data_IF_414958636076
#
_entry.id   IF_414958636076
#
_cell.length_a   1.000
_cell.length_b   1.000
_cell.length_c   1.000
_cell.angle_alpha   90.00
_cell.angle_beta   90.00
_cell.angle_gamma   90.00
#
_symmetry.space_group_name_H-M   'P 1'
#
loop_
_entity.id
_entity.type
_entity.pdbx_description
1 polymer ?
#
# COMPACT_ATOMS: atom_id res chain seq x y z
N UNK A 1 2.15 -4.43 27.56
CA UNK A 1 3.51 -4.93 26.79
C UNK A 1 2.81 -4.68 25.52
N UNK A 2 2.95 -3.69 24.37
CA UNK A 2 2.22 -4.13 23.12
C UNK A 2 1.55 -5.33 22.61
N UNK A 3 0.41 -4.97 22.09
CA UNK A 3 -0.56 -5.66 21.09
C UNK A 3 -0.87 -4.60 20.32
N UNK A 4 -0.20 -3.98 19.42
CA UNK A 4 -0.96 -3.07 18.58
C UNK A 4 -1.87 -4.21 17.70
N UNK A 5 -3.03 -4.46 18.04
CA UNK A 5 -3.91 -4.90 17.00
C UNK A 5 -3.41 -4.41 15.18
N UNK A 6 -2.96 -4.28 14.87
CA UNK A 6 -3.06 -3.92 13.59
C UNK A 6 -3.90 -4.69 12.65
N UNK A 7 -4.95 -3.75 12.78
CA UNK A 7 -5.63 -4.62 11.23
C UNK A 7 -5.06 -5.71 10.31
N UNK A 8 -5.62 -6.59 10.59
CA UNK A 8 -4.67 -7.72 9.59
C UNK A 8 -5.43 -7.67 7.87
N UNK A 9 -5.18 -6.58 7.59
CA UNK A 9 -5.62 -5.86 6.09
C UNK A 9 -4.55 -6.58 5.27
N UNK A 10 -4.36 -7.68 4.82
CA UNK A 10 -3.82 -8.45 4.15
C UNK A 10 -4.21 -8.78 2.39
N UNK A 11 -3.27 -7.73 1.56
CA UNK A 11 -3.71 -8.31 0.19
C UNK A 11 -2.76 -9.33 -0.49
N UNK A 12 -3.45 -10.58 -1.08
CA UNK A 12 -2.08 -11.18 -1.47
C UNK A 12 -2.58 -11.36 -3.20
N UNK A 13 -1.37 -10.42 -4.08
CA UNK A 13 -1.52 -10.01 -5.27
C UNK A 13 -1.35 -11.53 -6.36
N UNK A 14 -0.85 -12.60 -5.62
CA UNK A 14 -0.68 -13.69 -6.05
C UNK A 14 -1.83 -14.65 -6.52
N UNK A 15 -2.89 -14.40 -5.74
CA UNK A 15 -4.14 -14.60 -6.36
C UNK A 15 -5.11 -13.46 -7.20
N UNK A 16 -4.48 -12.19 -7.83
CA UNK A 16 -4.95 -11.25 -8.44
C UNK A 16 -4.45 -11.48 -10.08
N UNK A 17 -5.03 -11.72 -11.09
CA UNK A 17 -4.87 -11.39 -12.60
C UNK A 17 -4.14 -10.32 -13.04
N UNK A 18 -2.41 -10.51 -13.36
CA UNK A 18 -1.74 -9.21 -13.43
C UNK A 18 -2.55 -8.01 -13.80
N UNK A 19 -3.54 -7.82 -15.28
CA UNK A 19 -3.96 -6.87 -14.94
C UNK A 19 -4.84 -6.02 -13.94
N UNK A 20 -5.28 -6.62 -12.98
CA UNK A 20 -6.21 -6.27 -11.60
C UNK A 20 -5.13 -6.36 -10.84
N UNK A 21 -4.06 -5.91 -10.86
CA UNK A 21 -2.80 -6.28 -9.69
C UNK A 21 -2.85 -4.75 -9.11
N UNK A 22 -2.35 -3.80 -10.36
CA UNK A 22 -2.42 -2.25 -10.13
C UNK A 22 -3.85 -1.79 -9.30
N UNK A 23 -4.88 -1.34 -10.38
CA UNK A 23 -6.19 -1.06 -9.83
C UNK A 23 -6.64 -1.68 -8.44
N UNK A 24 -6.71 -2.55 -7.80
CA UNK A 24 -7.12 -3.48 -6.75
C UNK A 24 -6.09 -2.96 -5.52
N UNK A 25 -4.78 -2.85 -5.84
CA UNK A 25 -3.62 -2.10 -4.52
C UNK A 25 -3.84 -0.88 -4.39
N UNK A 26 -3.94 0.01 -5.98
CA UNK A 26 -4.23 1.63 -5.50
C UNK A 26 -5.42 1.65 -4.68
N UNK A 27 -6.95 1.00 -5.04
CA UNK A 27 -8.20 1.12 -4.85
C UNK A 27 -8.01 1.15 -3.19
N UNK A 28 -7.45 -0.41 -2.41
CA UNK A 28 -7.19 -1.09 -1.79
C UNK A 28 -6.55 0.29 -0.57
N UNK A 29 -5.34 0.91 -1.47
CA UNK A 29 -4.18 1.86 -0.46
C UNK A 29 -5.13 3.05 -0.48
N UNK A 30 -6.17 3.92 -0.99
CA UNK A 30 -6.80 4.83 -1.52
C UNK A 30 -7.89 4.87 -0.48
N UNK A 31 -8.63 3.63 0.13
CA UNK A 31 -9.38 3.08 1.18
C UNK A 31 -9.21 3.45 2.00
N UNK A 32 -7.85 2.93 2.31
CA UNK A 32 -7.15 3.32 4.02
C UNK A 32 -7.47 4.55 4.37
N UNK A 33 -7.76 4.49 5.71
CA UNK A 33 -7.95 5.74 6.54
C UNK A 33 -6.37 5.83 7.07
N UNK A 34 -6.16 7.16 7.60
CA UNK A 34 -5.05 7.48 8.31
C UNK A 34 -4.44 6.77 9.62
N UNK A 35 -3.44 5.92 9.22
CA UNK A 35 -3.33 5.37 10.63
C UNK A 35 -3.52 3.94 10.01
N UNK A 36 -4.11 3.29 9.05
CA UNK A 36 -4.81 2.25 9.21
C UNK A 36 -3.39 1.73 8.01
N UNK A 37 -2.72 0.42 8.01
CA UNK A 37 -2.12 0.03 7.01
C UNK A 37 -2.65 -1.53 6.39
N UNK A 38 -1.86 -1.64 4.76
CA UNK A 38 -2.43 -3.33 4.50
C UNK A 38 -0.47 -3.81 4.22
N UNK A 39 -0.51 -5.26 4.53
CA UNK A 39 0.35 -5.89 4.04
C UNK A 39 0.36 -6.29 2.70
N UNK A 40 0.87 -6.07 1.71
CA UNK A 40 0.93 -6.59 0.16
C UNK A 40 1.79 -7.88 -0.14
N UNK A 41 1.33 -8.90 -0.51
CA UNK A 41 1.93 -10.57 -0.77
C UNK A 41 2.41 -10.31 -2.71
N UNK A 42 3.67 -10.54 -2.33
CA UNK A 42 3.56 -10.36 -4.09
C UNK A 42 4.84 -11.14 -4.50
N UNK A 43 4.93 -11.75 -5.96
CA UNK A 43 5.90 -12.90 -6.14
C UNK A 43 7.24 -12.61 -6.77
N UNK A 44 6.75 -10.62 -6.54
CA UNK A 44 8.25 -9.93 -7.23
C UNK A 44 8.58 -8.90 -6.45
N UNK A 45 9.80 -8.48 -6.36
CA UNK A 45 10.16 -6.87 -5.88
C UNK A 45 8.63 -5.52 -6.41
N UNK A 46 7.93 -5.18 -5.31
CA UNK A 46 7.28 -4.49 -5.70
C UNK A 46 7.27 -2.86 -5.53
N UNK A 47 9.02 -2.76 -6.01
CA UNK A 47 9.81 -1.66 -6.12
C UNK A 47 9.16 -0.45 -7.12
N UNK A 48 8.77 -0.72 -8.63
CA UNK A 48 8.01 -0.06 -9.00
C UNK A 48 6.67 0.84 -8.39
N UNK A 49 6.25 0.04 -7.80
CA UNK A 49 4.85 0.43 -7.23
C UNK A 49 5.15 1.21 -6.09
N UNK A 50 6.67 1.24 -5.16
CA UNK A 50 6.41 2.46 -4.44
C UNK A 50 7.22 3.70 -5.33
N UNK A 51 7.84 3.76 -6.16
CA UNK A 51 8.39 4.40 -6.78
C UNK A 51 7.16 5.52 -7.31
N UNK A 52 6.44 4.76 -7.92
CA UNK A 52 4.94 5.28 -8.48
C UNK A 52 4.01 6.39 -7.03
N UNK A 53 4.07 5.48 -6.08
CA UNK A 53 3.54 5.57 -4.81
C UNK A 53 4.26 7.38 -4.21
N UNK A 54 5.62 7.22 -4.35
CA UNK A 54 7.03 8.37 -4.09
C UNK A 54 6.51 9.33 -5.07
N UNK A 55 6.13 9.36 -6.44
CA UNK A 55 5.71 10.40 -7.53
C UNK A 55 4.79 10.67 -7.21
N UNK A 56 3.97 10.35 -6.84
CA UNK A 56 2.18 10.83 -6.84
C UNK A 56 1.70 11.12 -5.37
N UNK A 57 2.32 10.58 -4.47
CA UNK A 57 2.21 11.08 -3.03
C UNK A 57 3.18 10.78 -2.10
N UNK A 58 3.76 11.59 -2.66
CA UNK A 58 4.63 12.04 -1.52
C UNK A 58 4.78 12.41 0.18
N UNK A 59 5.53 11.23 1.25
CA UNK A 59 4.71 11.59 2.69
C UNK A 59 3.36 11.22 3.06
N UNK A 60 2.38 10.39 1.48
CA UNK A 60 1.43 10.34 2.65
C UNK A 60 1.25 9.32 2.75
N UNK A 61 2.07 7.74 2.04
CA UNK A 61 2.57 6.55 2.32
C UNK A 61 3.63 5.86 3.32
N UNK A 62 3.27 5.62 4.60
CA UNK A 62 4.83 4.41 4.77
C UNK A 62 4.97 3.18 4.00
N UNK A 63 6.14 3.20 3.91
CA UNK A 63 6.52 1.65 2.86
C UNK A 63 7.62 0.98 4.32
N UNK A 64 7.23 -0.17 4.82
CA UNK A 64 8.01 -1.19 4.99
C UNK A 64 8.16 -2.56 4.70
N UNK A 65 9.37 -3.28 4.54
CA UNK A 65 9.58 -4.40 4.26
C UNK A 65 9.70 -5.54 5.27
N UNK A 66 8.73 -6.21 5.33
CA UNK A 66 8.27 -7.53 5.87
C UNK A 66 8.99 -8.21 5.69
N UNK A 67 9.04 -8.61 4.48
CA UNK A 67 9.78 -10.03 3.75
C UNK A 67 10.37 -9.54 2.53
N UNK A 68 11.77 -10.10 2.35
CA UNK A 68 12.62 -9.94 1.36
C UNK A 68 13.16 -10.98 0.70
N UNK A 69 11.97 -12.07 0.16
CA UNK A 69 12.92 -13.12 -0.58
C UNK A 69 13.12 -13.38 -2.07
N UNK A 70 13.58 -14.51 -2.23
CA UNK A 70 13.65 -14.27 -3.95
C UNK A 70 12.38 -15.16 -4.22
N UNK A 71 11.36 -15.76 -3.13
CA UNK A 71 10.59 -16.17 -3.43
C UNK A 71 9.05 -15.62 -2.68
N UNK A 72 9.44 -14.87 -1.64
CA UNK A 72 7.60 -14.08 -1.35
C UNK A 72 8.80 -12.62 -0.82
N UNK A 73 7.90 -11.72 -1.24
CA UNK A 73 7.77 -10.34 -1.23
C UNK A 73 6.77 -10.10 -0.64
N UNK A 74 7.04 -9.46 0.90
CA UNK A 74 5.68 -8.91 1.54
C UNK A 74 6.09 -7.88 2.47
N UNK A 75 5.19 -6.56 1.83
CA UNK A 75 5.37 -5.26 2.09
C UNK A 75 3.97 -4.71 2.73
N UNK A 76 4.44 -3.77 3.91
CA UNK A 76 3.62 -3.13 4.76
C UNK A 76 3.64 -1.69 4.17
N UNK A 77 2.38 -1.59 3.92
CA UNK A 77 1.91 -0.39 3.14
C UNK A 77 0.86 0.30 4.22
N UNK A 78 1.47 1.61 5.08
CA UNK A 78 0.58 2.39 5.83
C UNK A 78 0.20 3.82 5.77
N UNK A 79 -1.14 3.83 5.54
CA UNK A 79 -1.49 5.60 5.42
C UNK A 79 -0.81 5.99 6.19
N UNK A 80 -0.07 7.43 6.42
CA UNK A 80 0.05 8.37 6.98
C UNK A 80 -1.14 9.34 7.47
N UNK A 81 -0.96 9.99 8.69
CA UNK A 81 -2.02 10.77 8.54
C UNK A 81 -1.10 12.17 8.35
N UNK A 82 -1.47 12.62 6.96
CA UNK A 82 -0.97 13.61 6.52
C UNK A 82 -1.88 15.16 6.88
N UNK A 83 -1.70 15.76 8.44
CA UNK A 83 -1.90 16.71 8.22
C UNK A 83 -1.88 18.25 7.63
N UNK A 84 -2.94 18.29 6.79
CA UNK A 84 -2.46 19.21 5.18
C UNK A 84 -2.74 18.95 4.14
N UNK A 85 -3.26 17.67 3.53
CA UNK A 85 -3.70 17.26 2.28
C UNK A 85 -5.03 17.62 2.16
N UNK A 86 -5.26 19.29 1.64
CA UNK A 86 -6.50 19.61 0.94
C UNK A 86 -6.40 19.05 -0.35
N UNK A 87 -6.08 17.61 -0.67
CA UNK A 87 -6.32 16.85 -1.98
C UNK A 87 -7.71 16.62 -2.27
N UNK A 88 -8.29 17.50 -3.20
CA UNK A 88 -9.10 17.97 -4.34
C UNK A 88 -8.93 16.87 -5.33
N UNK A 89 -8.57 15.62 -5.26
CA UNK A 89 -8.05 14.26 -6.05
C UNK A 89 -9.68 14.01 -6.47
N UNK A 90 -10.43 15.08 -7.42
CA UNK A 90 -11.92 14.65 -7.80
C UNK A 90 -11.80 15.30 -9.21
N UNK A 91 -11.01 14.76 -10.12
CA UNK A 91 -10.71 14.83 -11.46
C UNK A 91 -11.68 14.58 -12.30
N UNK A 92 -13.02 15.26 -13.00
CA UNK A 92 -13.91 14.96 -13.82
C UNK A 92 -13.49 14.87 -14.90
N UNK A 93 -14.43 13.28 -15.25
CA UNK A 93 -14.39 13.64 -16.78
C UNK A 93 -16.18 12.97 -17.17
#
# INVERSE_FOLDING_TARGET
>A
MTDTATDKLQLDVRSIPHPERHPRIFGMLNSLQPGQGVTLTVDHDPLPLYYHLGMHFSGLFGWDYLERGPDIWQVRITREKHEGCNCNCGGSH
#
